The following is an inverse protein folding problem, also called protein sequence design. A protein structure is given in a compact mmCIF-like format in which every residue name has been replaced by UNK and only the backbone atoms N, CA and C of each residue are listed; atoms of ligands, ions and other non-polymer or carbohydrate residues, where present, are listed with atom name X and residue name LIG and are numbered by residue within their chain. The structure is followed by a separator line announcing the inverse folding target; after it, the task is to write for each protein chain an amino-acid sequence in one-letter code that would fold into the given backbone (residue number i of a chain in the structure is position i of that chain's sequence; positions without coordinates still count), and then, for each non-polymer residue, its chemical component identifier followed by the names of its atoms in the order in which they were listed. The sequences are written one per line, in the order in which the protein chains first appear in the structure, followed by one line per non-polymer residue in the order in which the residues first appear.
data_IF_271439094451
#
_entry.id   IF_271439094451
#
_cell.length_a   1.000
_cell.length_b   1.000
_cell.length_c   1.000
_cell.angle_alpha   90.00
_cell.angle_beta   90.00
_cell.angle_gamma   90.00
#
_symmetry.space_group_name_H-M   'P 1'
#
loop_
_entity.id
_entity.type
_entity.pdbx_description
1 polymer ?
#
# COMPACT_ATOMS: atom_id res chain seq x y z
N UNK A 1 6.67 -31.65 8.20
CA UNK A 1 6.60 -30.30 7.98
C UNK A 1 4.97 -30.65 7.53
N UNK A 2 3.87 -29.69 8.32
CA UNK A 2 3.04 -29.09 7.79
C UNK A 2 2.69 -27.85 6.69
N UNK A 3 1.61 -27.71 6.20
CA UNK A 3 1.23 -26.31 5.40
C UNK A 3 0.00 -26.08 5.67
N UNK A 4 -0.13 -24.83 5.58
CA UNK A 4 -1.57 -24.51 5.96
C UNK A 4 -1.94 -23.43 4.74
N UNK A 5 -2.79 -23.12 3.75
CA UNK A 5 -2.75 -22.35 2.56
C UNK A 5 -4.48 -21.96 2.23
N UNK A 6 -4.67 -20.28 2.02
CA UNK A 6 -5.57 -19.69 1.94
C UNK A 6 -5.26 -19.78 0.47
N UNK A 7 -6.45 -20.62 0.05
CA UNK A 7 -6.60 -20.00 -1.37
C UNK A 7 -8.06 -20.01 -2.12
N UNK A 8 -7.87 -19.23 -2.58
CA UNK A 8 -9.00 -18.55 -3.27
C UNK A 8 -9.05 -17.22 -3.93
N UNK A 9 -9.69 -16.29 -3.83
CA UNK A 9 -9.91 -14.82 -4.75
C UNK A 9 -10.36 -13.62 -3.40
N UNK A 10 -9.54 -12.57 -4.35
CA UNK A 10 -9.84 -11.18 -4.00
C UNK A 10 -10.59 -10.48 -4.87
N UNK A 11 -11.90 -10.04 -4.82
CA UNK A 11 -12.36 -9.19 -5.55
C UNK A 11 -12.41 -7.66 -5.37
N UNK A 12 -12.51 -6.60 -6.17
CA UNK A 12 -12.15 -5.62 -6.33
C UNK A 12 -13.04 -4.65 -5.93
N UNK A 13 -13.70 -4.09 -4.69
CA UNK A 13 -15.06 -3.38 -4.73
C UNK A 13 -15.10 -2.02 -4.69
N UNK A 14 -13.89 -1.42 -4.57
CA UNK A 14 -13.51 -0.40 -5.50
C UNK A 14 -12.43 0.02 -5.97
N UNK A 15 -12.43 1.31 -6.64
CA UNK A 15 -10.82 1.16 -7.50
C UNK A 15 -9.53 0.67 -6.95
N UNK A 16 -8.61 -0.33 -7.40
CA UNK A 16 -7.19 -0.33 -6.44
C UNK A 16 -6.27 0.46 -7.55
N UNK A 17 -6.01 0.71 -6.84
CA UNK A 17 -4.28 1.88 -7.43
C UNK A 17 -3.06 0.99 -6.37
N UNK A 18 -2.18 0.42 -6.70
CA UNK A 18 -1.30 0.16 -7.15
C UNK A 18 0.44 0.45 -7.75
N UNK A 19 1.05 0.72 -7.01
CA UNK A 19 2.58 1.21 -7.29
C UNK A 19 3.98 0.37 -6.79
N UNK A 20 4.62 -0.06 -7.65
CA UNK A 20 5.86 -0.64 -7.68
C UNK A 20 7.48 0.17 -7.80
N UNK A 21 8.06 0.38 -7.05
CA UNK A 21 9.07 1.15 -7.76
C UNK A 21 9.80 0.67 -9.20
N UNK A 22 10.35 1.98 -10.00
CA UNK A 22 10.62 1.69 -10.96
C UNK A 22 9.72 1.54 -11.88
N UNK A 23 8.12 0.82 -11.70
CA UNK A 23 7.26 0.33 -12.51
C UNK A 23 6.24 1.28 -12.68
N UNK A 24 5.86 1.89 -14.46
CA UNK A 24 5.18 2.78 -14.59
C UNK A 24 3.58 2.26 -14.64
N UNK A 25 2.89 2.93 -14.38
CA UNK A 25 1.05 2.22 -13.92
C UNK A 25 1.10 1.17 -13.03
N UNK A 26 -0.44 0.46 -13.35
CA UNK A 26 -0.28 -0.68 -12.66
C UNK A 26 0.96 -2.02 -13.03
N UNK A 27 1.47 -2.88 -12.06
CA UNK A 27 2.16 -4.03 -12.43
C UNK A 27 1.08 -4.85 -13.34
N UNK A 28 1.80 -5.32 -13.86
CA UNK A 28 1.80 -7.13 -14.83
C UNK A 28 2.49 -8.03 -14.90
N UNK A 29 2.57 -9.36 -14.68
CA UNK A 29 3.31 -10.37 -14.71
C UNK A 29 4.02 -10.59 -16.20
N UNK A 30 4.85 -11.55 -16.97
CA UNK A 30 5.02 -11.89 -18.38
C UNK A 30 4.06 -12.43 -19.08
N UNK A 31 2.92 -12.79 -18.56
CA UNK A 31 1.47 -12.89 -19.47
C UNK A 31 0.33 -12.42 -19.52
N UNK A 32 0.42 -10.97 -18.69
CA UNK A 32 0.16 -9.71 -19.30
C UNK A 32 -1.43 -9.91 -17.91
N UNK A 33 -1.39 -10.58 -17.30
CA UNK A 33 -2.08 -10.35 -15.43
C UNK A 33 -1.94 -9.33 -15.15
N UNK A 34 -2.63 -8.70 -15.03
CA UNK A 34 -2.39 -6.86 -13.95
C UNK A 34 -2.59 -7.72 -12.51
N UNK A 35 -2.02 -7.34 -11.62
CA UNK A 35 -1.76 -8.04 -10.34
C UNK A 35 -2.15 -6.98 -8.88
N UNK A 36 -2.51 -7.03 -7.95
CA UNK A 36 -1.77 -6.60 -6.78
C UNK A 36 -0.93 -7.36 -6.02
N UNK A 37 0.59 -6.56 -6.18
CA UNK A 37 1.35 -7.16 -5.56
C UNK A 37 1.04 -8.08 -4.18
N UNK A 38 2.16 -8.75 -3.69
CA UNK A 38 2.08 -9.75 -2.42
C UNK A 38 2.58 -8.91 -1.73
N UNK A 39 3.62 -7.71 -1.71
CA UNK A 39 4.12 -6.45 -0.49
C UNK A 39 3.38 -5.99 -0.29
N UNK A 40 2.14 -5.60 -1.15
CA UNK A 40 0.85 -4.67 -0.68
C UNK A 40 0.39 -5.36 -0.05
N UNK A 41 -0.47 -6.29 -0.41
CA UNK A 41 -1.37 -7.17 0.64
C UNK A 41 -0.45 -7.73 1.89
N UNK A 42 0.71 -8.06 1.93
CA UNK A 42 1.29 -8.49 2.83
C UNK A 42 1.24 -7.16 4.34
N UNK A 43 2.01 -6.24 3.53
CA UNK A 43 2.19 -4.67 4.18
C UNK A 43 0.81 -4.45 4.71
N UNK A 44 -0.46 -4.52 4.21
CA UNK A 44 -1.63 -4.06 4.73
C UNK A 44 -1.88 -5.09 6.16
N UNK A 45 -1.37 -6.20 5.89
CA UNK A 45 -1.79 -7.22 7.04
C UNK A 45 -1.07 -7.01 7.98
N UNK A 46 0.37 -6.67 8.25
CA UNK A 46 1.06 -6.63 8.55
C UNK A 46 0.92 -5.15 9.69
N UNK A 47 0.73 -4.15 8.86
CA UNK A 47 -0.09 -2.83 9.31
C UNK A 47 -1.15 -2.84 10.51
N UNK A 48 -1.98 -3.47 9.64
CA UNK A 48 -3.65 -4.25 10.87
C UNK A 48 -3.52 -4.88 11.70
N UNK A 49 -2.28 -5.41 11.94
CA UNK A 49 -1.65 -6.50 13.00
C UNK A 49 -1.36 -5.71 13.87
N UNK A 50 -0.59 -4.76 13.56
CA UNK A 50 0.39 -3.95 14.19
C UNK A 50 -0.84 -2.66 15.25
N UNK A 51 -1.76 -2.33 14.07
CA UNK A 51 -2.60 -1.50 14.68
C UNK A 51 -3.12 -2.05 15.81
N UNK A 52 -3.82 -3.14 15.55
CA UNK A 52 -4.58 -4.01 16.56
C UNK A 52 -3.79 -4.47 17.87
N UNK A 53 -2.74 -4.85 17.40
CA UNK A 53 -1.61 -5.09 19.02
C UNK A 53 -1.90 -3.85 19.72
N UNK A 54 -1.21 -2.73 19.38
CA UNK A 54 -1.17 -1.34 19.70
C UNK A 54 -2.42 -0.82 20.74
N UNK A 55 -3.68 -1.47 19.77
CA UNK A 55 -5.06 -1.11 20.07
C UNK A 55 -5.29 -1.75 21.34
N UNK A 56 -4.60 -3.35 21.65
CA UNK A 56 -5.44 -3.87 22.41
C UNK A 56 -4.43 -3.40 23.71
N UNK A 57 -3.21 -3.41 23.78
CA UNK A 57 -2.17 -2.75 24.85
C UNK A 57 -2.71 -1.74 25.17
N UNK A 58 -3.07 -0.70 24.73
CA UNK A 58 -3.73 0.40 25.25
C UNK A 58 -4.68 0.46 26.36
N UNK A 59 -5.84 -0.79 26.10
CA UNK A 59 -6.60 -1.22 27.17
C UNK A 59 -6.24 -1.55 28.55
N UNK A 60 -4.80 -1.59 28.63
CA UNK A 60 -4.29 -2.45 29.29
C UNK A 60 -2.63 -1.39 30.11
N UNK A 61 -2.91 0.22 29.41
CA UNK A 61 -2.63 0.95 29.37
C UNK A 61 -0.81 0.41 29.19
N UNK A 62 -0.66 -0.17 28.62
CA UNK A 62 0.86 -0.35 27.43
C UNK A 62 1.36 0.09 26.75
N UNK A 63 2.33 0.29 26.25
CA UNK A 63 2.67 1.34 25.11
C UNK A 63 3.89 0.09 24.31
N UNK A 64 3.83 0.36 22.69
CA UNK A 64 5.58 0.02 22.36
C UNK A 64 5.86 1.24 22.18
N UNK A 65 6.98 0.95 22.46
CA UNK A 65 8.35 2.09 22.00
C UNK A 65 8.22 2.47 20.35
N UNK A 66 8.40 3.31 19.93
CA UNK A 66 8.80 4.10 18.76
C UNK A 66 9.75 2.69 17.82
N UNK A 67 10.43 2.14 18.47
CA UNK A 67 11.38 1.18 18.19
C UNK A 67 10.75 -0.07 17.11
N UNK A 68 9.99 -0.64 18.72
CA UNK A 68 8.74 -1.95 18.41
C UNK A 68 7.89 -1.38 17.39
N UNK A 69 7.45 -0.10 17.16
CA UNK A 69 6.66 0.04 16.22
C UNK A 69 7.20 -0.26 14.98
N UNK A 70 7.97 1.00 14.76
CA UNK A 70 8.78 0.41 13.29
C UNK A 70 8.81 -1.14 13.42
N UNK A 71 9.29 -1.68 13.68
CA UNK A 71 10.08 -3.75 13.73
C UNK A 71 8.67 -4.02 13.72
N UNK A 72 7.34 -3.77 14.18
CA UNK A 72 6.07 -4.38 14.23
C UNK A 72 5.55 -4.16 12.94
N UNK A 73 5.57 -2.93 12.71
CA UNK A 73 5.03 -2.33 11.25
C UNK A 73 5.80 -2.70 9.80
N UNK A 74 6.88 -2.46 10.07
CA UNK A 74 7.42 -2.22 8.95
C UNK A 74 8.96 -3.45 9.06
N UNK A 75 8.97 -3.83 10.13
CA UNK A 75 9.96 -5.24 9.95
C UNK A 75 11.71 -4.48 10.08
N UNK A 76 11.65 -2.94 10.16
CA UNK A 76 12.91 -2.54 10.92
C UNK A 76 13.01 -1.98 11.91
N UNK A 77 14.69 -2.07 11.94
CA UNK A 77 15.06 -2.26 13.53
C UNK A 77 15.72 -0.82 13.27
N UNK A 78 14.58 0.17 13.76
CA UNK A 78 15.19 1.35 14.06
C UNK A 78 16.44 1.71 15.34
N UNK A 79 16.35 0.71 16.27
CA UNK A 79 16.78 0.72 17.28
C UNK A 79 18.32 -0.36 17.51
N UNK A 80 18.57 -0.53 16.15
CA UNK A 80 19.96 -1.07 15.67
C UNK A 80 20.09 -2.25 17.23
N UNK A 81 19.06 -3.05 17.15
CA UNK A 81 19.77 -4.07 18.68
C UNK A 81 19.91 -5.60 17.84
N UNK A 82 19.48 -5.38 16.43
CA UNK A 82 19.70 -7.10 15.58
C UNK A 82 21.07 -6.58 14.84
N UNK A 83 21.74 -7.57 15.35
CA UNK A 83 23.52 -7.80 14.82
C UNK A 83 23.39 -8.59 13.19
N UNK A 84 23.64 -7.48 12.33
CA UNK A 84 23.91 -8.58 11.31
C UNK A 84 25.24 -9.31 11.44
N UNK A 85 25.89 -10.61 11.00
CA UNK A 85 27.05 -10.88 10.84
C UNK A 85 28.15 -11.74 11.63
N UNK A 86 27.66 -11.25 13.23
CA UNK A 86 28.55 -11.63 14.03
C UNK A 86 28.49 -12.97 14.38
N UNK A 87 29.46 -14.14 14.01
CA UNK A 87 29.43 -15.03 14.51
C UNK A 87 28.11 -16.37 14.02
N UNK A 88 29.16 -17.58 13.66
CA UNK A 88 27.67 -18.75 13.39
C UNK A 88 26.81 -19.18 14.11
N UNK A 89 25.40 -18.82 12.96
CA UNK A 89 24.41 -18.87 13.99
C UNK A 89 24.09 -20.31 14.64
N UNK A 90 23.64 -19.52 16.04
CA UNK A 90 23.25 -21.05 17.02
C UNK A 90 22.36 -21.73 16.54
N UNK A 91 21.75 -22.70 16.44
CA UNK A 91 21.06 -23.77 16.73
C UNK A 91 20.02 -22.59 17.19
N UNK A 92 18.59 -22.95 16.30
CA UNK A 92 17.71 -22.63 16.69
C UNK A 92 17.57 -21.10 17.73
N UNK A 93 18.50 -19.83 16.87
CA UNK A 93 18.76 -18.55 17.79
C UNK A 93 17.26 -18.03 18.01
N UNK A 94 16.97 -18.58 16.84
CA UNK A 94 15.27 -17.62 16.54
C UNK A 94 14.21 -17.72 16.91
N UNK A 95 14.33 -19.43 17.76
CA UNK A 95 13.21 -20.04 18.14
C UNK A 95 12.38 -19.61 19.50
N UNK A 96 13.06 -19.29 20.12
CA UNK A 96 12.90 -18.27 21.50
C UNK A 96 11.69 -17.37 21.07
N UNK A 97 12.42 -16.38 20.24
CA UNK A 97 11.79 -14.91 19.88
C UNK A 97 10.37 -15.29 18.64
N UNK A 98 10.38 -16.65 18.43
CA UNK A 98 9.37 -16.76 17.48
C UNK A 98 8.56 -17.77 18.61
N UNK A 99 8.43 -18.23 19.50
CA UNK A 99 7.60 -18.95 20.92
C UNK A 99 6.69 -17.52 21.26
N UNK A 100 7.28 -16.01 21.87
CA UNK A 100 6.95 -14.97 22.32
C UNK A 100 6.57 -13.87 21.58
N UNK A 101 6.65 -13.50 20.35
CA UNK A 101 6.49 -13.06 19.39
C UNK A 101 5.47 -13.16 17.80
N UNK A 102 4.56 -13.77 17.94
CA UNK A 102 3.99 -14.08 16.72
C UNK A 102 3.90 -13.02 15.53
N UNK A 103 4.00 -12.09 16.06
CA UNK A 103 4.46 -11.19 14.69
C UNK A 103 5.35 -11.47 13.95
N UNK A 104 6.85 -11.21 14.60
CA UNK A 104 7.87 -11.78 13.74
C UNK A 104 7.80 -13.13 13.45
N UNK A 105 7.51 -14.46 14.10
CA UNK A 105 7.03 -15.76 13.53
C UNK A 105 6.29 -16.01 12.29
N UNK A 106 4.89 -14.97 12.10
CA UNK A 106 4.06 -15.14 11.35
C UNK A 106 5.33 -14.34 9.93
N UNK A 107 5.03 -12.73 10.01
CA UNK A 107 6.00 -11.91 9.01
C UNK A 107 7.54 -12.16 8.70
N UNK A 108 7.99 -12.38 9.89
CA UNK A 108 9.77 -11.90 10.15
C UNK A 108 9.60 -10.34 10.37
N UNK A 109 11.37 -10.44 10.25
CA UNK A 109 11.66 -9.17 9.84
C UNK A 109 13.08 -9.48 8.73
N UNK A 110 13.76 -8.00 8.68
CA UNK A 110 14.64 -7.79 7.48
C UNK A 110 16.11 -9.29 8.46
N UNK A 111 16.01 -9.64 9.50
CA UNK A 111 16.97 -10.78 9.73
C UNK A 111 16.16 -12.36 9.80
N UNK A 112 15.16 -12.60 10.28
CA UNK A 112 14.33 -13.77 10.07
C UNK A 112 13.13 -13.66 9.29
N UNK A 113 13.21 -14.82 8.45
CA UNK A 113 12.42 -14.93 7.40
C UNK A 113 11.11 -15.48 8.08
N UNK A 114 9.59 -14.75 7.90
CA UNK A 114 8.47 -15.09 7.85
C UNK A 114 8.00 -16.34 7.58
N UNK A 115 7.19 -17.12 8.26
CA UNK A 115 6.31 -18.53 8.41
C UNK A 115 5.09 -18.08 7.29
N UNK A 116 4.11 -16.54 6.92
CA UNK A 116 3.45 -16.85 6.02
C UNK A 116 4.20 -16.11 4.65
N UNK A 117 3.90 -16.48 3.85
CA UNK A 117 3.74 -16.31 2.88
C UNK A 117 2.48 -15.88 2.06
N UNK A 118 3.02 -14.53 0.95
CA UNK A 118 1.75 -13.93 0.79
C UNK A 118 1.96 -14.02 -0.70
N UNK A 119 0.87 -14.23 -1.52
CA UNK A 119 0.85 -14.52 -3.17
C UNK A 119 0.82 -13.40 -3.53
N UNK A 120 0.94 -12.83 -5.06
CA UNK A 120 0.26 -11.80 -5.77
C UNK A 120 -1.15 -12.15 -5.71
N UNK A 121 -2.37 -11.12 -5.49
CA UNK A 121 -3.76 -11.60 -6.69
C UNK A 121 -4.11 -11.04 -7.91
N UNK A 122 -4.06 -11.73 -8.65
CA UNK A 122 -3.69 -12.12 -10.44
C UNK A 122 -5.15 -11.61 -11.15
N UNK A 123 -5.43 -10.75 -12.24
CA UNK A 123 -6.43 -10.64 -12.52
C UNK A 123 -6.66 -11.60 -13.61
N UNK A 124 -7.24 -12.28 -14.06
CA UNK A 124 -7.47 -12.77 -16.31
C UNK A 124 -6.53 -12.82 -16.17
N UNK A 125 -5.23 -13.50 -17.23
CA UNK A 125 -4.73 -12.95 -18.31
C UNK A 125 -5.20 -11.72 -19.52
N UNK A 126 -6.53 -12.57 -19.71
CA UNK A 126 -7.86 -11.82 -20.76
C UNK A 126 -8.66 -10.61 -20.09
N UNK A 127 -8.52 -10.53 -19.19
CA UNK A 127 -9.15 -9.06 -18.37
C UNK A 127 -8.64 -8.01 -19.08
N UNK A 128 -9.26 -6.59 -19.20
CA UNK A 128 -8.40 -5.24 -19.27
C UNK A 128 -9.30 -4.35 -18.49
N UNK A 129 -8.90 -4.67 -16.71
CA UNK A 129 -9.48 -4.06 -15.59
C UNK A 129 -8.81 -2.86 -15.49
N UNK A 130 -8.07 -2.12 -16.45
CA UNK A 130 -7.03 -0.69 -15.82
C UNK A 130 -8.13 0.62 -16.12
N UNK A 131 -8.40 1.03 -15.38
CA UNK A 131 -9.32 2.89 -15.54
C UNK A 131 -8.57 3.81 -15.06
N UNK A 132 -8.67 4.67 -15.69
CA UNK A 132 -8.00 6.01 -14.59
C UNK A 132 -8.85 6.66 -13.97
N UNK A 133 -8.70 7.19 -12.97
CA UNK A 133 -9.66 7.87 -12.04
C UNK A 133 -8.80 9.15 -11.73
N UNK A 134 -9.59 9.55 -10.71
CA UNK A 134 -9.17 11.01 -9.91
C UNK A 134 -8.80 12.53 -10.79
N UNK A 135 -9.37 12.19 -12.82
CA UNK A 135 -9.36 12.96 -13.49
C UNK A 135 -9.93 13.95 -13.09
N UNK A 136 -9.81 15.69 -12.60
CA UNK A 136 -10.70 16.28 -13.01
C UNK A 136 -9.89 17.89 -13.04
N UNK A 137 -10.27 19.01 -12.42
CA UNK A 137 -9.60 20.43 -12.48
C UNK A 137 -9.90 21.24 -11.23
N UNK A 138 -9.10 21.70 -10.50
CA UNK A 138 -9.47 23.02 -9.43
C UNK A 138 -10.49 23.43 -10.28
N UNK A 139 -11.38 23.84 -9.11
CA UNK A 139 -12.38 25.63 -9.81
C UNK A 139 -11.62 26.10 -8.93
N UNK A 140 -12.16 27.43 -9.48
CA UNK A 140 -12.35 28.82 -8.75
C UNK A 140 -13.14 28.25 -7.61
N UNK A 141 -13.13 29.14 -6.19
CA UNK A 141 -13.68 28.89 -5.37
C UNK A 141 -15.04 30.01 -5.38
N UNK A 142 -14.88 30.87 -6.47
CA UNK A 142 -15.74 32.07 -6.36
C UNK A 142 -16.75 31.92 -7.51
N UNK A 143 -16.22 31.03 -8.19
CA UNK A 143 -17.03 29.97 -9.51
C UNK A 143 -18.00 28.97 -8.74
N UNK A 144 -17.72 27.91 -8.20
CA UNK A 144 -17.83 27.30 -7.57
C UNK A 144 -19.05 27.54 -6.34
N UNK A 145 -19.00 28.91 -5.85
CA UNK A 145 -20.09 29.80 -4.72
C UNK A 145 -19.45 30.81 -5.17
N UNK A 146 -20.51 31.09 -5.89
CA UNK A 146 -20.27 32.94 -6.22
C UNK A 146 -20.66 33.81 -5.44
N UNK A 147 -21.37 33.56 -4.03
CA UNK A 147 -21.92 34.13 -3.17
C UNK A 147 -20.60 34.11 -2.09
N UNK A 148 -19.57 33.65 -2.44
CA UNK A 148 -18.66 33.80 -1.68
C UNK A 148 -17.53 35.61 -2.43
N UNK A 149 -18.00 36.01 -2.98
CA UNK A 149 -17.58 37.62 -3.25
C UNK A 149 -18.20 38.55 -2.41
N UNK A 150 -19.24 38.62 -1.45
CA UNK A 150 -19.74 39.04 -0.67
C UNK A 150 -19.07 39.07 0.45
N UNK A 151 -18.46 38.11 0.87
CA UNK A 151 -17.60 38.23 2.27
C UNK A 151 -15.90 38.20 1.86
N UNK A 152 -15.72 38.86 0.29
CA UNK A 152 -14.50 39.38 0.60
C UNK A 152 -14.23 41.01 0.21
N UNK A 153 -13.21 41.94 0.91
CA UNK A 153 -12.98 43.08 0.36
C UNK A 153 -12.89 43.32 -1.23
N UNK A 154 -13.72 44.10 -1.84
CA UNK A 154 -13.25 44.90 -3.08
C UNK A 154 -11.88 44.43 -3.87
N UNK A 155 -10.84 45.31 -3.10
CA UNK A 155 -9.48 45.21 -2.83
C UNK A 155 -8.74 43.49 -2.98
N UNK A 156 -9.11 42.73 -2.50
CA UNK A 156 -8.98 41.39 -2.51
C UNK A 156 -9.23 40.71 -3.77
N UNK A 157 -10.48 40.84 -4.25
CA UNK A 157 -11.01 40.36 -4.94
C UNK A 157 -10.07 41.02 -6.44
N UNK A 158 -9.57 42.38 -6.49
CA UNK A 158 -8.86 43.04 -8.03
C UNK A 158 -7.30 42.37 -7.68
N UNK A 159 -7.07 42.29 -6.48
CA UNK A 159 -5.92 41.25 -6.44
C UNK A 159 -5.74 40.10 -6.36
N UNK A 160 -7.21 39.02 -6.52
CA UNK A 160 -7.20 38.17 -7.21
C UNK A 160 -7.24 37.84 -8.59
N UNK A 161 -7.94 39.23 -9.36
CA UNK A 161 -7.96 39.37 -10.91
C UNK A 161 -7.34 39.15 -11.54
N UNK A 162 -6.07 39.87 -10.59
CA UNK A 162 -4.49 39.96 -11.14
C UNK A 162 -3.87 38.77 -11.14
N UNK A 163 -4.34 38.21 -10.25
CA UNK A 163 -2.97 36.68 -10.19
C UNK A 163 -3.73 35.73 -11.28
N UNK A 164 -5.21 35.77 -11.66
CA UNK A 164 -6.00 35.00 -12.84
C UNK A 164 -5.32 35.67 -13.75
N UNK A 165 -4.95 36.72 -14.28
CA UNK A 165 -4.55 37.35 -15.48
C UNK A 165 -3.11 36.83 -16.14
N UNK A 166 -2.24 36.96 -15.12
CA UNK A 166 -0.98 36.49 -14.65
C UNK A 166 -1.12 35.08 -15.02
N UNK A 167 -1.58 34.22 -14.21
CA UNK A 167 -1.71 32.78 -14.81
C UNK A 167 -2.01 32.41 -15.59
N UNK A 168 -2.47 32.97 -16.35
CA UNK A 168 -3.04 32.88 -17.99
C UNK A 168 -2.39 33.55 -18.77
N UNK A 169 -1.50 34.39 -18.74
CA UNK A 169 -0.26 34.67 -19.78
C UNK A 169 0.62 34.05 -19.52
N UNK A 170 0.89 33.86 -18.42
CA UNK A 170 2.13 32.61 -18.16
C UNK A 170 1.86 30.83 -18.35
N UNK A 171 0.99 30.88 -18.81
CA UNK A 171 0.48 29.18 -19.31
C UNK A 171 0.74 29.88 -20.56
N UNK A 172 0.48 30.78 -21.56
CA UNK A 172 0.74 30.88 -23.27
C UNK A 172 2.15 31.01 -23.27
N UNK A 173 2.68 31.67 -22.62
CA UNK A 173 4.23 31.75 -22.86
C UNK A 173 4.77 30.27 -22.50
N UNK A 174 4.63 29.77 -21.63
CA UNK A 174 5.22 28.60 -21.32
C UNK A 174 4.35 26.90 -22.53
N UNK A 175 3.07 27.32 -22.88
CA UNK A 175 2.73 26.72 -23.80
C UNK A 175 4.27 25.75 -24.91
N UNK A 176 4.85 26.58 -25.66
CA UNK A 176 5.50 25.87 -26.30
C UNK A 176 6.72 25.05 -25.96
N UNK A 177 7.10 25.76 -24.74
CA UNK A 177 8.08 25.05 -23.89
C UNK A 177 7.56 23.71 -23.64
N UNK A 178 6.60 23.48 -22.56
CA UNK A 178 5.85 22.39 -22.80
C UNK A 178 6.04 21.39 -23.49
N UNK A 179 5.36 21.87 -24.73
CA UNK A 179 5.73 20.57 -25.88
C UNK A 179 6.88 20.22 -26.18
N UNK A 180 7.60 21.41 -26.00
CA UNK A 180 9.58 21.10 -26.84
C UNK A 180 10.36 20.12 -25.55
N UNK A 181 9.43 20.22 -24.03
CA UNK A 181 9.75 19.51 -23.53
C UNK A 181 9.55 17.68 -23.70
N UNK A 182 8.54 17.92 -23.97
CA UNK A 182 7.28 16.51 -23.82
C UNK A 182 8.26 15.78 -25.22
N UNK A 183 8.36 16.76 -25.99
CA UNK A 183 9.09 16.23 -27.47
C UNK A 183 10.86 15.36 -27.33
N UNK A 184 11.70 16.15 -26.79
CA UNK A 184 12.60 15.65 -25.89
C UNK A 184 12.62 13.88 -25.13
N UNK A 185 11.20 14.33 -23.96
CA UNK A 185 11.35 13.30 -23.41
C UNK A 185 11.01 11.98 -24.39
N UNK A 186 10.02 12.10 -25.20
CA UNK A 186 9.55 10.99 -26.26
C UNK A 186 11.41 10.61 -26.63
N UNK A 187 11.87 11.76 -27.36
CA UNK A 187 13.35 11.77 -27.38
C UNK A 187 14.50 10.32 -26.77
N UNK A 188 14.31 10.53 -25.31
CA UNK A 188 14.94 9.97 -24.89
C UNK A 188 14.76 8.09 -24.78
N UNK A 189 13.60 7.92 -25.22
CA UNK A 189 13.38 6.16 -25.39
C UNK A 189 14.37 5.11 -26.85
N UNK A 190 14.79 6.06 -27.48
CA UNK A 190 16.12 5.28 -28.43
C UNK A 190 17.42 5.99 -28.37
N UNK A 191 17.83 7.30 -27.17
CA UNK A 191 18.84 7.63 -27.07
C UNK A 191 19.79 7.07 -26.50
N UNK A 192 21.43 7.35 -27.10
CA UNK A 192 22.49 6.33 -26.53
C UNK A 192 22.72 7.35 -24.74
N UNK A 193 23.84 6.60 -24.42
CA UNK A 193 24.17 7.59 -23.28
C UNK A 193 24.46 8.86 -23.37
N UNK A 194 25.55 8.76 -24.41
CA UNK A 194 26.23 10.26 -24.38
C UNK A 194 24.41 11.44 -25.21
N UNK A 195 23.85 11.08 -25.84
CA UNK A 195 22.18 11.67 -26.13
C UNK A 195 21.38 11.59 -24.87
N UNK A 196 21.41 10.97 -23.70
CA UNK A 196 20.27 10.89 -22.99
C UNK A 196 21.04 12.18 -22.04
N UNK A 197 22.15 12.57 -21.84
CA UNK A 197 23.26 13.82 -21.29
C UNK A 197 22.64 14.94 -21.67
N UNK A 198 22.84 14.82 -23.15
CA UNK A 198 22.36 16.18 -24.44
C UNK A 198 20.63 16.80 -23.87
N UNK A 199 20.66 15.91 -23.82
CA UNK A 199 18.64 15.53 -23.77
C UNK A 199 18.27 16.23 -22.52
N UNK A 200 19.06 15.56 -21.30
CA UNK A 200 18.80 15.99 -20.26
C UNK A 200 19.15 17.24 -19.89
N UNK A 201 20.67 17.93 -20.56
CA UNK A 201 20.81 19.08 -20.19
C UNK A 201 19.97 20.20 -21.04
N UNK A 202 19.19 19.66 -21.92
CA UNK A 202 18.16 21.12 -22.64
C UNK A 202 16.90 20.26 -21.55
N UNK A 203 16.05 19.53 -21.21
CA UNK A 203 15.64 19.63 -20.67
C UNK A 203 15.82 20.09 -19.36
N UNK A 204 16.60 20.45 -18.60
CA UNK A 204 16.96 21.29 -17.59
C UNK A 204 16.67 22.97 -17.71
N UNK A 205 17.31 23.11 -19.09
CA UNK A 205 17.45 24.41 -18.98
C UNK A 205 16.40 24.94 -19.57
N UNK A 206 14.92 23.88 -20.14
CA UNK A 206 13.55 24.85 -20.59
C UNK A 206 12.86 24.68 -19.31
N UNK A 207 13.23 23.51 -18.23
CA UNK A 207 12.35 23.63 -17.10
C UNK A 207 12.84 25.30 -15.95
N UNK A 208 14.76 25.19 -16.57
CA UNK A 208 15.04 26.26 -15.73
C UNK A 208 13.90 28.05 -16.46
N UNK A 209 13.46 27.88 -17.80
CA UNK A 209 13.01 28.87 -18.12
C UNK A 209 11.49 29.07 -17.64
N UNK A 210 10.74 27.87 -17.47
CA UNK A 210 9.40 27.57 -16.90
C UNK A 210 9.35 28.17 -15.63
N UNK A 211 10.46 27.40 -14.63
CA UNK A 211 10.53 28.66 -13.37
C UNK A 211 10.64 29.68 -13.34
N UNK A 212 11.36 30.14 -14.09
CA UNK A 212 11.67 32.07 -14.26
C UNK A 212 10.13 32.75 -14.38
N UNK A 213 9.29 31.77 -15.60
CA UNK A 213 8.41 32.54 -15.63
C UNK A 213 7.28 32.58 -15.05
N UNK A 214 7.37 31.32 -14.11
CA UNK A 214 6.13 30.96 -12.73
C UNK A 214 6.63 31.79 -11.88
N UNK A 215 7.98 31.96 -11.60
CA UNK A 215 8.75 32.82 -10.61
C UNK A 215 8.26 34.60 -10.45
N UNK A 216 8.56 35.41 -12.00
CA UNK A 216 8.26 36.51 -12.24
C UNK A 216 6.49 37.08 -12.09
N UNK A 217 5.64 35.66 -11.48
CA UNK A 217 4.21 36.36 -11.73
C UNK A 217 3.48 36.68 -10.26
N UNK A 218 2.79 37.58 -10.11
CA UNK A 218 1.91 37.97 -8.78
C UNK A 218 0.89 36.96 -8.40
N UNK A 219 1.42 36.22 -7.21
CA UNK A 219 0.93 35.56 -6.24
C UNK A 219 1.39 34.17 -6.15
N UNK A 220 0.57 32.77 -6.48
CA UNK A 220 0.65 31.73 -6.25
C UNK A 220 2.28 31.29 -7.40
N UNK A 221 2.99 30.46 -7.22
CA UNK A 221 3.43 29.96 -8.39
C UNK A 221 3.34 29.21 -9.34
N UNK A 222 1.99 28.47 -8.57
CA UNK A 222 1.62 27.28 -9.41
C UNK A 222 0.09 27.36 -9.46
N UNK A 223 -0.55 27.40 -10.35
CA UNK A 223 -1.56 27.67 -11.31
C UNK A 223 -2.85 27.44 -10.30
N UNK A 224 -4.03 28.01 -10.68
CA UNK A 224 -5.02 27.81 -9.52
C UNK A 224 -5.48 26.65 -10.41
N UNK A 225 -6.42 26.89 -11.38
CA UNK A 225 -6.84 25.88 -12.52
C UNK A 225 -6.22 24.54 -12.91
N UNK A 226 -5.25 24.14 -12.43
CA UNK A 226 -4.46 22.57 -12.18
C UNK A 226 -4.93 21.45 -12.77
N UNK A 227 -4.78 20.95 -13.78
CA UNK A 227 -5.69 19.54 -14.40
C UNK A 227 -4.85 18.56 -13.35
N UNK A 228 -6.01 17.80 -12.85
CA UNK A 228 -5.67 16.56 -11.90
C UNK A 228 -5.32 15.28 -12.96
N UNK A 229 -4.26 15.23 -12.83
CA UNK A 229 -3.04 14.15 -14.13
C UNK A 229 -3.94 12.23 -13.39
N UNK A 230 -4.90 12.46 -13.06
CA UNK A 230 -5.51 11.04 -12.35
C UNK A 230 -4.72 10.30 -12.18
N UNK A 231 -5.03 8.78 -12.03
CA UNK A 231 -4.03 7.91 -11.50
C UNK A 231 -4.66 6.11 -12.49
N UNK A 232 -4.26 5.34 -12.92
CA UNK A 232 -4.68 4.21 -13.48
C UNK A 232 -4.91 3.27 -11.87
N UNK A 233 -5.65 2.48 -12.16
CA UNK A 233 -6.04 1.34 -11.17
C UNK A 233 -6.79 0.47 -11.77
N UNK A 234 -6.82 -0.43 -11.16
CA UNK A 234 -7.69 -1.95 -11.24
C UNK A 234 -8.80 -1.73 -10.74
N UNK A 235 -9.93 -2.01 -11.86
CA UNK A 235 -11.24 -1.38 -11.55
C UNK A 235 -11.82 -2.22 -10.64
N UNK A 236 -13.50 -1.75 -10.46
CA UNK A 236 -13.93 -2.42 -9.15
C UNK A 236 -14.64 -3.66 -10.05
N UNK A 237 -15.45 -4.52 -9.14
CA UNK A 237 -15.99 -5.97 -9.87
C UNK A 237 -15.23 -6.93 -10.36
N UNK A 238 -13.36 -6.30 -10.44
CA UNK A 238 -12.83 -7.42 -11.18
C UNK A 238 -12.19 -8.72 -9.72
N UNK A 239 -12.14 -10.23 -10.00
CA UNK A 239 -11.78 -11.07 -9.01
C UNK A 239 -10.78 -11.80 -9.31
N UNK A 240 -9.66 -11.60 -8.33
CA UNK A 240 -7.88 -11.78 -8.65
C UNK A 240 -8.26 -12.98 -7.39
N UNK A 241 -7.43 -14.02 -8.44
CA UNK A 241 -6.97 -15.12 -8.29
C UNK A 241 -5.98 -14.97 -6.90
N UNK A 242 -5.70 -15.46 -5.66
CA UNK A 242 -4.66 -15.17 -4.56
C UNK A 242 -4.52 -16.22 -3.65
N UNK A 243 -3.06 -16.52 -3.05
CA UNK A 243 -2.98 -17.44 -2.30
C UNK A 243 -2.26 -16.79 -1.19
N UNK A 244 -2.43 -17.13 0.09
CA UNK A 244 -1.37 -17.45 1.15
C UNK A 244 -1.24 -18.86 1.21
N UNK A 245 0.30 -18.70 2.26
CA UNK A 245 0.64 -20.37 2.82
C UNK A 245 1.39 -19.65 4.15
N UNK A 246 0.92 -20.79 5.22
CA UNK A 246 1.64 -20.40 6.57
C UNK A 246 2.39 -22.05 6.56
N UNK A 247 4.13 -21.72 6.96
CA UNK A 247 4.66 -23.02 6.59
C UNK A 247 5.19 -23.73 8.21
N UNK A 248 5.05 -24.64 8.34
CA UNK A 248 4.66 -25.39 9.49
C UNK A 248 4.57 -24.79 10.79
N UNK A 249 2.86 -23.77 10.76
CA UNK A 249 2.52 -23.31 11.70
C UNK A 249 2.37 -24.12 12.73
N UNK A 250 2.69 -23.78 13.99
CA UNK A 250 2.13 -24.04 15.74
C UNK A 250 0.34 -23.70 15.64
N UNK A 251 -0.11 -23.85 16.39
CA UNK A 251 -2.07 -23.60 16.73
C UNK A 251 -1.81 -22.19 16.14
N UNK A 252 -0.93 -22.02 17.87
CA UNK A 252 -0.98 -20.17 17.72
C UNK A 252 -0.48 -19.07 16.85
N UNK A 253 0.65 -19.61 15.99
CA UNK A 253 0.43 -18.86 14.55
C UNK A 253 -0.75 -18.76 13.98
N UNK A 254 -1.28 -20.05 13.61
CA UNK A 254 -2.38 -20.01 12.66
C UNK A 254 -3.67 -19.10 13.36
N UNK A 255 -4.13 -19.25 14.83
CA UNK A 255 -5.01 -18.40 15.37
C UNK A 255 -4.11 -17.06 15.15
N UNK A 256 -3.28 -16.37 15.26
CA UNK A 256 -3.05 -15.09 15.13
C UNK A 256 -3.48 -14.42 13.86
N UNK A 257 -2.80 -15.62 12.79
CA UNK A 257 -3.13 -15.20 11.31
C UNK A 257 -4.75 -14.93 11.18
N UNK A 258 -5.37 -15.43 11.64
CA UNK A 258 -7.34 -15.73 11.79
C UNK A 258 -7.39 -14.51 12.74
N UNK A 259 -6.91 -13.80 13.54
CA UNK A 259 -7.01 -12.70 14.52
C UNK A 259 -7.04 -11.48 13.41
N UNK A 260 -5.55 -11.41 12.68
CA UNK A 260 -4.90 -10.67 11.97
C UNK A 260 -6.20 -10.05 10.57
N UNK A 261 -6.78 -11.41 10.10
CA UNK A 261 -8.15 -11.42 9.15
C UNK A 261 -8.91 -11.13 9.86
N UNK A 262 -9.64 -11.17 10.91
CA UNK A 262 -10.44 -10.66 11.80
C UNK A 262 -10.46 -9.46 12.05
N UNK A 263 -9.34 -8.81 12.20
CA UNK A 263 -9.37 -6.88 12.83
C UNK A 263 -9.18 -6.86 11.10
N UNK A 264 -8.70 -7.04 10.26
CA UNK A 264 -8.83 -6.67 8.85
C UNK A 264 -10.36 -6.46 8.23
N UNK A 265 -11.12 -6.96 8.47
CA UNK A 265 -12.09 -6.54 8.45
C UNK A 265 -13.28 -5.37 8.55
N UNK A 266 -12.32 -5.34 9.74
CA UNK A 266 -12.59 -3.46 10.22
C UNK A 266 -12.58 -2.59 9.16
N UNK A 267 -11.20 -2.84 8.10
CA UNK A 267 -10.86 -1.51 6.91
C UNK A 267 -10.27 -2.63 6.08
N UNK A 268 -11.12 -3.96 5.61
CA UNK A 268 -10.14 -4.55 4.69
C UNK A 268 -9.71 -3.47 2.88
N UNK A 269 -8.65 -2.63 3.00
CA UNK A 269 -8.26 -2.20 2.01
C UNK A 269 -6.89 -1.89 1.57
N UNK A 270 -6.43 -2.17 -0.01
CA UNK A 270 -5.01 -1.92 -0.27
C UNK A 270 -5.15 -1.00 -0.93
N UNK A 271 -3.58 -0.59 -1.15
CA UNK A 271 -3.58 0.52 -1.98
C UNK A 271 -3.38 1.99 -1.68
N UNK A 272 -3.09 2.82 -2.95
CA UNK A 272 -3.33 4.42 -2.56
C UNK A 272 -4.22 5.00 -2.65
N UNK A 273 -4.36 6.37 -2.74
CA UNK A 273 -5.73 7.11 -2.86
C UNK A 273 -6.59 6.62 -1.87
N UNK A 274 -6.35 6.19 -1.03
CA UNK A 274 -7.83 5.60 0.03
C UNK A 274 -8.48 6.94 0.15
N UNK A 275 -8.41 7.72 0.84
CA UNK A 275 -8.62 9.52 0.85
C UNK A 275 -9.79 9.92 -0.02
N UNK A 276 -9.66 9.16 -1.59
CA UNK A 276 -10.55 9.04 -3.14
C UNK A 276 -11.72 8.22 -2.55
N UNK A 277 -12.14 7.35 -1.87
CA UNK A 277 -12.64 5.67 -1.45
C UNK A 277 -12.02 4.76 -2.12
N UNK A 278 -10.81 4.50 -2.83
CA UNK A 278 -10.11 3.58 -3.33
C UNK A 278 -9.27 2.40 -2.27
N UNK A 279 -9.18 0.75 -2.94
CA UNK A 279 -8.89 0.17 -2.20
C UNK A 279 -9.55 -0.66 -1.57
N UNK A 280 -10.57 -0.39 -1.46
CA UNK A 280 -11.63 -1.85 -0.60
C UNK A 280 -12.02 -3.16 -1.49
N UNK A 281 -11.74 -4.19 -0.90
CA UNK A 281 -11.37 -5.35 -1.33
C UNK A 281 -11.89 -6.37 -0.62
N UNK A 282 -12.93 -7.19 -0.80
CA UNK A 282 -13.62 -8.62 -0.42
C UNK A 282 -12.36 -9.61 -0.30
N UNK A 283 -12.66 -10.89 0.29
CA UNK A 283 -11.92 -12.14 0.41
C UNK A 283 -12.60 -13.10 0.19
N UNK A 284 -12.10 -14.35 0.13
CA UNK A 284 -12.68 -15.41 -0.15
C UNK A 284 -11.57 -16.74 0.01
N UNK A 285 -11.49 -17.71 0.52
CA UNK A 285 -10.36 -18.75 0.54
C UNK A 285 -11.09 -19.70 1.46
N UNK A 286 -10.43 -20.73 0.46
CA UNK A 286 -10.27 -22.36 1.43
C UNK A 286 -9.78 -22.31 2.01
N UNK A 287 -9.52 -23.01 3.57
CA UNK A 287 -8.32 -23.44 4.00
C UNK A 287 -8.20 -25.06 3.66
N UNK A 288 -6.89 -25.04 3.28
CA UNK A 288 -6.14 -26.62 2.92
C UNK A 288 -5.13 -26.82 3.81
N UNK A 289 -5.22 -28.08 4.36
CA UNK A 289 -3.91 -28.59 5.53
C UNK A 289 -3.66 -29.72 4.60
N UNK A 290 -1.99 -29.61 4.42
CA UNK A 290 -1.40 -31.27 3.97
C UNK A 290 0.15 -31.05 4.64
N UNK A 291 0.53 -32.19 4.67
CA UNK A 291 1.70 -32.44 5.46
C UNK A 291 2.62 -33.98 4.47
N UNK A 292 3.89 -33.90 4.93
CA UNK A 292 4.69 -34.82 4.74
C UNK A 292 3.87 -36.31 4.87
N UNK A 293 3.31 -36.80 5.60
CA UNK A 293 2.40 -37.67 6.34
C UNK A 293 1.32 -37.96 5.92
N UNK A 294 0.60 -36.97 5.60
CA UNK A 294 -0.97 -36.44 4.66
C UNK A 294 -0.48 -35.36 3.68
N UNK A 295 0.00 -35.94 2.30
CA UNK A 295 0.40 -35.45 1.34
C UNK A 295 -1.38 -34.47 0.59
N UNK A 296 -2.11 -35.14 0.40
CA UNK A 296 -3.11 -35.18 -0.11
C UNK A 296 -3.79 -34.01 0.81
N UNK A 297 -3.94 -32.90 0.35
CA UNK A 297 -4.73 -31.51 0.58
C UNK A 297 -5.89 -31.86 1.29
N UNK A 298 -6.36 -31.54 2.53
CA UNK A 298 -7.62 -31.34 3.18
C UNK A 298 -8.28 -30.22 3.18
N UNK A 299 -9.30 -29.41 2.92
CA UNK A 299 -10.15 -28.73 3.53
C UNK A 299 -10.34 -28.93 5.01
N UNK A 300 -9.88 -27.85 5.84
CA UNK A 300 -10.32 -27.90 7.32
C UNK A 300 -11.21 -26.53 7.53
N UNK A 301 -11.33 -25.81 6.40
CA UNK A 301 -11.84 -24.28 6.62
C UNK A 301 -12.42 -23.99 5.81
N UNK A 302 -13.04 -22.56 5.54
CA UNK A 302 -13.68 -21.73 4.49
C UNK A 302 -13.75 -20.28 5.55
N UNK A 303 -13.09 -19.15 4.48
CA UNK A 303 -13.22 -17.59 5.02
C UNK A 303 -13.46 -17.23 3.93
N UNK A 304 -14.27 -16.25 4.61
CA UNK A 304 -14.71 -14.71 3.86
C UNK A 304 -14.50 -13.71 5.00
N UNK A 305 -14.38 -12.71 3.92
CA UNK A 305 -14.31 -10.87 4.63
C UNK A 305 -14.70 -10.16 3.35
N UNK A 306 -15.78 -9.79 3.70
CA UNK A 306 -16.42 -8.93 3.10
C UNK A 306 -17.65 -7.83 3.75
N UNK A 307 -18.81 -7.36 3.25
CA UNK A 307 -19.81 -6.45 4.12
C UNK A 307 -20.06 -6.79 5.28
N UNK A 308 -20.42 -8.09 5.41
CA UNK A 308 -20.66 -8.81 6.42
C UNK A 308 -19.56 -8.98 7.25
N UNK A 309 -18.48 -8.48 7.46
CA UNK A 309 -17.65 -8.83 8.04
C UNK A 309 -16.59 -10.39 7.95
N UNK A 310 -16.48 -10.39 9.12
CA UNK A 310 -15.37 -11.82 9.09
C UNK A 310 -16.43 -13.20 9.29
N UNK A 311 -16.13 -14.13 7.98
CA UNK A 311 -17.23 -15.17 8.50
C UNK A 311 -16.08 -16.15 8.31
N UNK A 312 -15.94 -17.20 9.72
CA UNK A 312 -15.13 -18.53 9.21
C UNK A 312 -16.29 -20.03 9.65
N UNK A 313 -15.85 -20.93 8.82
CA UNK A 313 -16.73 -22.11 8.79
C UNK A 313 -15.52 -22.93 9.06
N UNK A 314 -15.87 -24.61 9.65
CA UNK A 314 -14.68 -25.63 9.70
C UNK A 314 -14.06 -25.57 10.90
N UNK A 315 -13.34 -24.24 11.02
CA UNK A 315 -12.53 -23.70 12.22
C UNK A 315 -12.93 -23.33 13.78
N UNK A 316 -11.95 -24.02 14.36
CA UNK A 316 -12.30 -22.77 15.61
C UNK A 316 -11.37 -21.67 15.86
N UNK A 317 -12.07 -20.38 15.86
CA UNK A 317 -11.39 -19.42 16.17
C UNK A 317 -11.74 -18.63 17.57
N UNK A 318 -10.45 -18.50 18.14
CA UNK A 318 -11.00 -17.53 19.34
C UNK A 318 -10.44 -16.56 19.23
N UNK A 319 -10.70 -15.40 19.00
CA UNK A 319 -10.26 -14.29 18.95
C UNK A 319 -9.75 -13.72 20.40
N UNK A 320 -9.99 -14.22 21.46
CA UNK A 320 -10.58 -13.47 22.51
C UNK A 320 -8.91 -13.93 23.36
N UNK A 321 -9.08 -15.62 22.83
CA UNK A 321 -7.64 -15.77 23.70
C UNK A 321 -6.01 -14.99 22.67
N UNK A 322 -6.66 -14.66 21.67
CA UNK A 322 -5.37 -13.56 21.35
C UNK A 322 -4.94 -12.48 22.03
N UNK A 323 -6.58 -11.52 21.92
CA UNK A 323 -6.68 -10.51 22.55
C UNK A 323 -5.65 -10.50 23.80
N UNK A 324 -6.18 -12.02 24.78
CA UNK A 324 -5.92 -11.97 26.05
C UNK A 324 -3.97 -11.82 26.18
N UNK A 325 -3.99 -13.11 25.70
CA UNK A 325 -2.15 -12.92 25.51
C UNK A 325 -1.80 -11.56 24.71
N UNK A 326 -2.39 -10.47 24.29
CA UNK A 326 -1.68 -9.54 24.21
C UNK A 326 -1.48 -8.66 25.44
N UNK A 327 -2.90 -8.85 25.79
CA UNK A 327 -2.88 -7.76 27.05
C UNK A 327 -1.89 -7.91 28.18
N UNK A 328 -1.92 -9.48 28.83
CA UNK A 328 -1.63 -10.00 29.85
C UNK A 328 0.61 -10.24 29.57
N UNK A 329 0.42 -9.96 28.24
CA UNK A 329 1.89 -10.41 27.97
C UNK A 329 2.55 -11.86 27.69
N UNK A 330 1.57 -12.63 27.33
CA UNK A 330 2.11 -13.58 26.89
C UNK A 330 2.75 -13.48 25.74
N UNK A 331 2.00 -13.06 25.00
CA UNK A 331 3.13 -12.25 23.55
C UNK A 331 3.70 -10.69 23.68
N UNK A 332 5.12 -11.31 23.42
CA UNK A 332 6.37 -9.99 23.72
C UNK A 332 6.37 -9.76 22.40
N UNK A 333 5.91 -8.42 21.89
CA UNK A 333 6.38 -7.91 20.84
C UNK A 333 7.62 -6.53 20.68
N UNK A 334 8.16 -6.96 21.67
CA UNK A 334 9.89 -6.17 22.03
C UNK A 334 10.65 -7.13 21.78
N UNK A 335 10.34 -8.65 21.84
CA UNK A 335 11.05 -9.39 21.41
C UNK A 335 11.59 -9.78 19.85
N UNK A 336 12.74 -9.41 19.86
CA UNK A 336 12.60 -9.36 18.10
C UNK A 336 14.42 -9.57 18.04
N UNK A 337 15.12 -10.05 18.67
CA UNK A 337 16.83 -10.22 18.70
C UNK A 337 17.22 -11.14 19.90
#
# INVERSE_FOLDING_TARGET
MKTVKFIGTITTVAPVNVSLPSVKGIPKNSHNAYYIPASSLRGMLRSTASHAIAHELAKVDKKLSVDEIYMNFSGVDTGRKVKLGGGYETVNKNGPIREVNPQISVFGNFAIGGNLKVGNAYCSETDSPITKYGNGARNHAFNRQPSLVGFVDTEELDYLQKIMNDDALTSLETSDLKKDRKDLEKSLKGATAEERKIIGAQIDGIDEQIRAAKDARTGSSESILRPLDGFEAIDEGYTLSHRMTLTNPSHKELQYLLWILYKSSVNFSVGGHQNLGCGDIHGTWKIVESSFDEPMPKTIGELTINDDGFQLTGLNFDAKAIETAIQDGTFNFGAYF
#
